data_IF_907105150055
#
_entry.id   IF_907105150055
#
_cell.length_a   1.000
_cell.length_b   1.000
_cell.length_c   1.000
_cell.angle_alpha   90.00
_cell.angle_beta   90.00
_cell.angle_gamma   90.00
#
_symmetry.space_group_name_H-M   'P 1'
#
loop_
_entity.id
_entity.type
_entity.pdbx_description
1 polymer ?
#
# COMPACT_ATOMS: atom_id res chain seq x y z
N UNK A 1 -10.08 6.94 -14.35
CA UNK A 1 -9.83 5.80 -13.16
C UNK A 1 -10.30 6.40 -12.05
N UNK A 2 -10.73 5.37 -11.17
CA UNK A 2 -11.64 5.68 -9.85
C UNK A 2 -10.87 5.56 -8.72
N UNK A 3 -10.23 6.57 -8.65
CA UNK A 3 -9.37 7.16 -7.28
C UNK A 3 -10.22 7.95 -6.33
N UNK A 4 -11.70 7.54 -6.32
CA UNK A 4 -12.43 8.32 -6.12
C UNK A 4 -13.43 7.82 -5.52
N UNK A 5 -13.16 6.27 -5.36
CA UNK A 5 -14.16 5.15 -4.25
C UNK A 5 -14.09 6.22 -3.13
N UNK A 6 -15.31 6.84 -2.24
CA UNK A 6 -15.26 6.85 -0.90
C UNK A 6 -15.97 6.02 0.16
N UNK A 7 -16.05 4.86 -0.22
CA UNK A 7 -16.48 3.92 0.32
C UNK A 7 -15.53 3.06 0.58
N UNK A 8 -13.95 2.97 0.08
CA UNK A 8 -13.30 2.38 0.18
C UNK A 8 -12.57 2.41 1.56
N UNK A 9 -11.38 1.49 1.99
CA UNK A 9 -10.72 1.61 3.49
C UNK A 9 -9.49 1.68 2.38
N UNK A 10 -8.79 2.42 3.14
CA UNK A 10 -7.07 2.85 2.67
C UNK A 10 -5.73 1.95 4.03
N UNK A 11 -4.89 1.23 4.24
CA UNK A 11 -4.20 1.16 5.03
C UNK A 11 -3.29 2.05 5.29
N UNK A 12 -2.80 2.98 5.77
CA UNK A 12 -2.30 3.96 6.04
C UNK A 12 -1.48 4.15 7.68
N UNK A 13 -0.30 3.80 7.29
CA UNK A 13 0.61 4.32 9.04
C UNK A 13 0.28 2.76 9.79
N UNK A 14 -0.26 1.74 9.33
CA UNK A 14 -0.58 0.48 10.54
C UNK A 14 -2.04 0.27 10.77
N UNK A 15 -2.79 1.46 9.98
CA UNK A 15 -3.87 0.84 10.24
C UNK A 15 -5.14 1.11 9.14
N UNK A 16 -6.41 0.74 9.00
CA UNK A 16 -7.16 0.88 7.71
C UNK A 16 -8.06 2.11 8.10
N UNK A 17 -8.27 2.99 7.50
CA UNK A 17 -8.77 4.29 7.74
C UNK A 17 -9.93 4.86 6.67
N UNK A 18 -10.90 5.10 6.98
CA UNK A 18 -11.67 6.06 5.62
C UNK A 18 -10.70 6.48 4.76
N UNK A 19 -11.68 6.31 3.28
CA UNK A 19 -10.90 7.16 2.15
C UNK A 19 -10.59 8.72 2.50
N UNK A 20 -11.90 9.13 2.94
CA UNK A 20 -11.49 10.76 3.29
C UNK A 20 -10.50 11.07 4.38
N UNK A 21 -9.66 10.33 5.07
CA UNK A 21 -9.01 10.43 6.24
C UNK A 21 -7.31 9.91 5.41
N UNK A 22 -7.25 8.78 4.33
CA UNK A 22 -6.34 8.85 3.72
C UNK A 22 -5.44 9.91 3.31
N UNK A 23 -5.29 11.04 4.11
CA UNK A 23 -4.51 12.33 3.54
C UNK A 23 -2.69 13.02 3.78
N UNK A 24 -2.47 13.30 3.03
CA UNK A 24 -1.13 14.16 3.60
C UNK A 24 -0.37 15.32 3.88
N UNK A 25 0.10 15.62 4.70
CA UNK A 25 0.20 17.53 4.53
C UNK A 25 0.64 17.82 3.37
N UNK A 26 0.37 19.16 2.70
CA UNK A 26 1.44 20.01 1.83
C UNK A 26 2.58 19.46 1.83
N UNK A 27 3.10 19.96 3.24
CA UNK A 27 4.59 20.07 3.39
C UNK A 27 5.03 18.53 3.51
N UNK A 28 4.77 17.70 3.44
CA UNK A 28 5.23 16.50 3.61
C UNK A 28 6.65 16.22 2.05
N UNK A 29 7.93 15.77 2.89
CA UNK A 29 8.94 15.72 2.02
C UNK A 29 8.30 14.90 0.70
N UNK A 30 7.46 13.90 0.38
CA UNK A 30 7.32 13.38 -1.10
C UNK A 30 6.42 14.76 -2.00
N UNK A 31 5.70 15.31 -1.23
CA UNK A 31 5.00 16.33 -2.18
C UNK A 31 6.73 17.29 -3.02
N UNK A 32 7.37 18.17 -2.30
CA UNK A 32 8.40 18.64 -2.58
C UNK A 32 8.88 18.04 -3.37
N UNK A 33 10.01 16.84 -2.97
CA UNK A 33 11.22 15.69 -3.60
C UNK A 33 10.61 14.79 -4.12
N UNK A 34 9.32 14.38 -3.98
CA UNK A 34 9.15 12.61 -4.99
C UNK A 34 9.76 11.90 -4.13
N UNK A 35 10.38 11.52 -2.93
CA UNK A 35 11.18 10.60 -2.03
C UNK A 35 9.87 9.50 -1.91
N UNK A 36 9.61 8.86 -2.97
CA UNK A 36 8.51 7.58 -2.38
C UNK A 36 9.04 6.17 -3.02
N UNK A 37 8.88 4.67 -3.19
CA UNK A 37 8.81 4.03 -3.93
C UNK A 37 7.45 3.73 -3.95
N UNK A 38 7.16 2.21 -4.98
CA UNK A 38 5.84 1.85 -4.52
C UNK A 38 5.96 0.50 -5.42
N UNK A 39 5.33 -0.68 -5.73
CA UNK A 39 4.69 -1.36 -6.34
C UNK A 39 3.34 -1.48 -6.98
N UNK A 40 3.26 -2.12 -8.10
CA UNK A 40 1.90 -2.73 -8.58
C UNK A 40 2.11 -4.26 -8.89
N UNK A 41 0.93 -4.61 -7.80
CA UNK A 41 0.54 -5.86 -7.45
C UNK A 41 -1.20 -6.28 -8.06
N UNK A 42 -1.26 -7.54 -8.75
CA UNK A 42 -2.81 -7.60 -9.17
C UNK A 42 -3.29 -8.69 -8.35
N UNK A 43 -4.33 -8.87 -8.03
CA UNK A 43 -5.58 -9.92 -7.50
C UNK A 43 -6.48 -10.24 -8.35
N UNK A 44 -6.53 -11.85 -9.00
CA UNK A 44 -7.75 -12.15 -8.99
C UNK A 44 -8.14 -13.00 -8.68
N UNK A 45 -9.92 -12.80 -8.59
CA UNK A 45 -10.75 -13.73 -8.52
C UNK A 45 -10.88 -15.02 -8.92
N UNK A 46 -10.82 -16.50 -8.37
CA UNK A 46 -11.25 -17.29 -8.66
C UNK A 46 -11.91 -18.67 -8.09
N UNK A 47 -12.29 -19.55 -7.89
CA UNK A 47 -12.75 -20.76 -7.50
C UNK A 47 -12.64 -20.97 -5.66
N UNK A 48 -11.61 -20.65 -5.64
CA UNK A 48 -10.78 -20.71 -4.16
C UNK A 48 -10.95 -19.23 -3.65
N UNK A 49 -11.60 -18.56 -3.75
CA UNK A 49 -11.52 -17.29 -3.46
C UNK A 49 -10.34 -16.40 -4.06
N UNK A 50 -9.53 -15.32 -3.82
CA UNK A 50 -8.80 -14.09 -4.31
C UNK A 50 -7.97 -14.35 -3.79
N UNK A 51 -6.71 -14.40 -5.05
CA UNK A 51 -4.94 -14.59 -4.99
C UNK A 51 -4.85 -13.48 -5.73
N UNK A 52 -3.81 -13.20 -4.65
CA UNK A 52 -3.11 -12.08 -4.95
C UNK A 52 -1.31 -12.45 -5.54
N UNK A 53 -1.33 -12.10 -6.67
CA UNK A 53 -0.29 -12.41 -7.67
C UNK A 53 1.11 -12.32 -6.79
N UNK A 54 2.04 -13.43 -6.83
CA UNK A 54 3.41 -13.13 -6.40
C UNK A 54 3.23 -12.11 -5.36
N UNK A 55 2.64 -12.14 -3.89
CA UNK A 55 2.92 -11.37 -2.93
C UNK A 55 3.95 -11.04 -2.56
N UNK A 56 4.20 -12.18 -1.82
CA UNK A 56 5.42 -12.32 -1.44
C UNK A 56 6.94 -11.54 -1.84
N UNK A 57 6.97 -11.62 -3.29
CA UNK A 57 8.03 -11.31 -4.37
C UNK A 57 7.86 -9.76 -4.10
N UNK A 58 6.39 -9.15 -4.50
CA UNK A 58 6.39 -7.80 -4.87
C UNK A 58 6.30 -7.21 -2.97
N UNK A 59 6.28 -7.70 -2.34
CA UNK A 59 6.43 -7.06 -0.84
C UNK A 59 8.27 -6.77 -0.40
N UNK A 60 8.38 -8.02 -1.19
CA UNK A 60 10.46 -8.18 -0.95
C UNK A 60 10.83 -6.93 -1.95
N UNK A 61 10.29 -7.23 -3.21
CA UNK A 61 10.79 -5.68 -4.08
C UNK A 61 10.38 -4.45 -3.52
N UNK A 62 9.11 -4.45 -2.68
CA UNK A 62 9.18 -2.50 -2.24
C UNK A 62 9.90 -2.61 -0.79
N UNK A 63 10.30 -3.20 -0.33
CA UNK A 63 11.71 -3.03 0.87
C UNK A 63 13.10 -3.06 -0.20
N UNK A 64 13.33 -3.73 -0.85
CA UNK A 64 14.43 -3.82 -1.78
C UNK A 64 14.74 -2.01 -2.07
N UNK A 65 13.71 -1.49 -2.74
CA UNK A 65 13.23 -0.48 -3.23
C UNK A 65 13.61 0.66 -1.94
N UNK A 66 13.03 0.70 -0.72
CA UNK A 66 12.81 1.30 0.49
C UNK A 66 14.26 1.76 0.58
N UNK A 67 14.93 0.70 0.59
CA UNK A 67 16.57 0.12 1.43
C UNK A 67 17.22 0.88 0.44
N UNK A 68 16.99 1.11 -0.85
CA UNK A 68 17.81 1.66 -2.05
C UNK A 68 17.71 3.29 -1.77
N UNK A 69 16.53 3.82 -1.04
CA UNK A 69 16.62 5.26 -1.15
C UNK A 69 16.59 5.28 0.06
N UNK A 70 17.28 4.61 1.12
CA UNK A 70 16.82 5.05 2.75
C UNK A 70 15.90 5.37 3.30
N UNK A 71 15.03 5.05 2.52
CA UNK A 71 13.38 4.65 3.71
C UNK A 71 12.95 3.65 4.53
N UNK A 72 13.25 3.78 5.48
CA UNK A 72 12.80 2.75 6.20
C UNK A 72 11.62 3.15 6.82
N UNK A 73 11.24 1.02 6.75
CA UNK A 73 9.84 0.81 6.68
C UNK A 73 10.00 0.05 8.18
N UNK A 74 9.01 0.43 9.70
CA UNK A 74 8.76 0.34 10.36
C UNK A 74 7.64 -1.24 10.37
N UNK A 75 7.85 -1.66 9.64
CA UNK A 75 7.10 -2.95 9.85
C UNK A 75 7.91 -4.10 9.20
N UNK A 76 7.60 -5.69 9.65
CA UNK A 76 8.27 -6.92 8.75
C UNK A 76 7.45 -6.46 6.92
N UNK A 77 8.10 -7.51 6.47
CA UNK A 77 7.80 -8.02 4.86
C UNK A 77 6.56 -8.68 5.04
N UNK A 78 6.08 -9.27 6.03
CA UNK A 78 4.96 -10.27 6.52
C UNK A 78 3.94 -9.86 7.06
N UNK A 79 4.38 -8.38 7.84
CA UNK A 79 3.12 -7.49 8.15
C UNK A 79 2.79 -6.88 7.26
N UNK A 80 3.29 -6.39 5.81
CA UNK A 80 3.05 -5.33 4.73
C UNK A 80 2.18 -6.67 3.88
N UNK A 81 2.38 -7.66 3.77
CA UNK A 81 1.76 -8.42 3.63
C UNK A 81 0.24 -8.86 3.69
N UNK A 82 -0.23 -9.81 5.11
CA UNK A 82 -1.01 -9.08 6.01
C UNK A 82 -1.52 -8.14 6.06
N UNK A 83 -1.09 -6.45 5.79
CA UNK A 83 -1.63 -5.58 5.59
C UNK A 83 -2.28 -6.03 4.05
N UNK A 84 -1.70 -5.93 3.26
CA UNK A 84 -2.49 -5.71 1.97
C UNK A 84 -3.42 -6.98 2.27
N UNK A 85 -3.29 -8.05 2.12
CA UNK A 85 -4.26 -9.14 2.23
C UNK A 85 -5.63 -8.61 3.18
N UNK A 86 -5.67 -8.22 3.83
CA UNK A 86 -6.81 -7.06 5.09
C UNK A 86 -7.18 -6.37 3.96
N UNK A 87 -6.49 -5.36 3.50
CA UNK A 87 -7.17 -3.95 2.81
C UNK A 87 -7.91 -4.67 1.65
N UNK A 88 -7.78 -5.65 0.91
CA UNK A 88 -8.20 -6.49 -0.22
C UNK A 88 -9.48 -7.54 0.20
N UNK A 89 -9.69 -7.42 1.67
CA UNK A 89 -10.63 -8.55 2.44
C UNK A 89 -11.56 -7.32 2.70
N UNK A 90 -11.06 -6.23 3.84
CA UNK A 90 -11.93 -4.72 4.43
C UNK A 90 -12.87 -4.56 2.84
N UNK A 91 -12.16 -4.14 1.40
CA UNK A 91 -13.18 -3.85 0.76
C UNK A 91 -13.94 -5.03 -0.12
N UNK A 92 -14.03 -5.76 0.37
CA UNK A 92 -14.79 -6.62 -0.70
C UNK A 92 -14.35 -7.25 -1.99
N UNK A 93 -13.42 -6.90 -2.09
CA UNK A 93 -12.97 -6.57 -3.82
C UNK A 93 -12.24 -8.09 -3.98
N UNK A 94 -12.89 -8.58 -5.14
CA UNK A 94 -12.65 -10.30 -6.00
C UNK A 94 -11.16 -9.86 -6.63
N UNK A 95 -11.01 -9.10 -7.61
CA UNK A 95 -10.26 -8.40 -8.71
C UNK A 95 -9.53 -6.96 -9.04
N UNK A 96 -8.63 -6.60 -8.17
CA UNK A 96 -8.04 -5.87 -8.17
C UNK A 96 -6.88 -5.19 -8.34
N UNK A 97 -6.56 -4.08 -8.95
CA UNK A 97 -4.78 -3.48 -8.90
C UNK A 97 -4.44 -3.05 -7.50
N UNK A 98 -3.34 -3.17 -6.63
CA UNK A 98 -2.75 -2.75 -5.44
C UNK A 98 -1.92 -2.40 -5.76
N UNK A 99 -1.55 -0.93 -5.15
CA UNK A 99 -0.69 0.01 -5.00
C UNK A 99 -0.07 -0.07 -3.40
N UNK A 100 0.66 -0.72 -2.96
CA UNK A 100 1.91 -0.82 -2.31
C UNK A 100 2.58 1.04 -2.37
N UNK A 101 2.52 1.80 -1.38
CA UNK A 101 3.98 3.15 -1.43
C UNK A 101 4.15 3.49 0.08
N UNK A 102 5.53 3.37 -0.10
CA UNK A 102 6.53 3.65 0.82
C UNK A 102 7.13 5.67 0.65
N UNK A 103 7.01 6.19 1.68
CA UNK A 103 7.15 7.52 1.46
C UNK A 103 7.37 8.18 2.30
N UNK A 104 8.68 9.41 2.29
CA UNK A 104 8.61 10.69 3.70
C UNK A 104 7.60 11.65 3.80
N UNK A 105 7.46 11.54 4.72
CA UNK A 105 6.19 12.05 5.34
C UNK A 105 6.63 13.33 5.67
N UNK A 106 5.63 13.93 6.73
CA UNK A 106 6.04 15.35 7.41
C UNK A 106 6.20 15.06 8.94
N UNK A 107 7.14 15.82 9.44
CA UNK A 107 7.24 15.45 11.09
C UNK A 107 8.94 15.02 10.86
N UNK A 108 10.06 14.46 10.60
CA UNK A 108 11.29 14.22 11.17
C UNK A 108 11.90 13.38 9.90
#
# INVERSE_FOLDING_TARGET
>A
MAWDDTASKVWMDGELVDWKDATIHSLSHVVHYGTSVFEGIRAYNNENGVAIFRLKEHVHRLFDSAKIYKIPIPYTEEEIAEAIKETVRENGLKSCYIRPIVFRGCGE
#
